data_IF_976863548600
#
_entry.id   IF_976863548600
#
_cell.length_a   1.000
_cell.length_b   1.000
_cell.length_c   1.000
_cell.angle_alpha   90.00
_cell.angle_beta   90.00
_cell.angle_gamma   90.00
#
_symmetry.space_group_name_H-M   'P 1'
#
loop_
_entity.id
_entity.type
_entity.pdbx_description
1 polymer ?
#
# COMPACT_ATOMS: atom_id res chain seq x y z
N UNK A 1 22.36 9.58 -24.72
CA UNK A 1 20.92 11.01 -24.23
C UNK A 1 20.27 11.28 -25.64
N UNK A 2 21.03 11.64 -26.47
CA UNK A 2 20.04 11.60 -27.49
C UNK A 2 19.04 10.69 -28.03
N UNK A 3 19.39 9.98 -27.86
CA UNK A 3 18.40 9.19 -28.83
C UNK A 3 17.38 8.37 -28.00
N UNK A 4 17.55 8.56 -26.44
CA UNK A 4 16.12 8.29 -25.70
C UNK A 4 15.08 9.53 -26.05
N UNK A 5 15.87 10.60 -25.99
CA UNK A 5 15.09 11.69 -26.39
C UNK A 5 14.52 11.45 -27.49
N UNK A 6 15.02 11.32 -28.82
CA UNK A 6 14.51 10.93 -29.72
C UNK A 6 13.47 10.18 -30.02
N UNK A 7 13.13 8.84 -29.25
CA UNK A 7 12.48 7.90 -29.05
C UNK A 7 11.18 8.29 -28.84
N UNK A 8 11.28 8.78 -27.38
CA UNK A 8 10.44 9.67 -26.57
C UNK A 8 9.42 10.54 -27.35
N UNK A 9 10.41 11.75 -28.61
CA UNK A 9 9.19 12.82 -28.94
C UNK A 9 8.65 11.84 -30.38
N UNK A 10 9.54 10.70 -31.05
CA UNK A 10 8.59 9.82 -31.83
C UNK A 10 7.46 9.07 -30.77
N UNK A 11 7.05 8.77 -30.00
CA UNK A 11 5.84 8.51 -29.23
C UNK A 11 4.92 9.35 -29.11
N UNK A 12 5.40 10.83 -28.70
CA UNK A 12 4.79 11.64 -28.37
C UNK A 12 3.42 11.89 -29.73
N UNK A 13 4.86 11.77 -30.70
CA UNK A 13 4.18 12.65 -32.20
C UNK A 13 3.16 11.48 -32.78
N UNK A 14 3.22 10.40 -32.47
CA UNK A 14 1.94 8.68 -33.05
C UNK A 14 1.32 9.29 -32.18
N UNK A 15 1.23 9.18 -30.68
CA UNK A 15 -0.14 9.21 -29.89
C UNK A 15 -0.77 10.34 -29.80
N UNK A 16 -0.35 11.85 -30.77
CA UNK A 16 -1.08 12.96 -31.06
C UNK A 16 -1.63 12.43 -32.31
N UNK A 17 -0.82 12.17 -32.94
CA UNK A 17 -1.71 11.34 -34.99
C UNK A 17 -2.56 10.02 -34.46
N UNK A 18 -2.54 9.36 -33.44
CA UNK A 18 -3.46 8.64 -33.28
C UNK A 18 -4.74 9.39 -32.33
N UNK A 19 -4.81 9.91 -31.89
CA UNK A 19 -5.23 10.69 -30.99
C UNK A 19 -6.57 11.80 -32.43
N UNK A 20 -5.83 12.43 -32.93
CA UNK A 20 -6.12 13.16 -33.87
C UNK A 20 -6.86 12.84 -35.32
N UNK A 21 -6.72 11.35 -35.29
CA UNK A 21 -7.08 10.50 -36.38
C UNK A 21 -8.54 9.95 -35.83
N UNK A 22 -8.58 9.81 -33.89
CA UNK A 22 -9.93 9.46 -33.45
C UNK A 22 -10.92 10.50 -33.31
N UNK A 23 -10.19 11.70 -33.22
CA UNK A 23 -10.94 12.87 -33.34
C UNK A 23 -11.44 13.85 -34.82
N UNK A 24 -11.16 13.18 -35.38
CA UNK A 24 -11.53 13.40 -37.08
C UNK A 24 -12.77 12.17 -37.28
N UNK A 25 -12.54 10.92 -36.58
CA UNK A 25 -13.42 10.02 -37.12
C UNK A 25 -14.49 10.30 -36.28
N UNK A 26 -14.63 10.96 -35.03
CA UNK A 26 -15.97 11.39 -34.72
C UNK A 26 -16.58 12.96 -35.09
N UNK A 27 -15.88 13.34 -35.74
CA UNK A 27 -17.08 14.34 -37.24
C UNK A 27 -18.02 13.72 -37.69
N UNK A 28 -19.16 13.66 -37.92
CA UNK A 28 -20.43 13.27 -38.58
C UNK A 28 -20.43 12.97 -39.65
N UNK A 29 -20.69 12.05 -40.57
CA UNK A 29 -20.56 12.12 -41.77
C UNK A 29 -20.69 13.02 -42.40
N UNK A 30 -19.54 13.87 -43.68
CA UNK A 30 -19.58 14.57 -44.44
C UNK A 30 -20.63 14.32 -45.84
N UNK A 31 -21.42 14.64 -45.89
CA UNK A 31 -22.38 14.05 -47.09
C UNK A 31 -21.90 15.40 -48.38
N UNK A 32 -20.92 14.96 -49.28
CA UNK A 32 -20.84 15.65 -50.86
C UNK A 32 -21.83 15.48 -51.77
N UNK A 33 -22.41 16.07 -52.20
CA UNK A 33 -23.67 15.63 -52.98
C UNK A 33 -23.67 14.86 -54.53
N UNK A 34 -25.20 14.66 -55.00
CA UNK A 34 -25.25 14.49 -55.95
C UNK A 34 -27.24 15.05 -56.15
N UNK A 35 -27.29 16.19 -57.31
CA UNK A 35 -28.12 15.48 -58.63
C UNK A 35 -29.64 16.11 -57.75
N UNK A 36 -29.69 17.91 -58.33
CA UNK A 36 -30.52 18.53 -58.71
C UNK A 36 -32.01 17.37 -58.88
N UNK A 37 -32.76 17.59 -58.31
CA UNK A 37 -34.74 17.76 -58.50
C UNK A 37 -35.52 18.43 -57.56
N UNK A 38 -35.79 19.49 -57.27
CA UNK A 38 -37.04 20.09 -57.25
C UNK A 38 -37.91 19.16 -56.22
N UNK A 39 -38.23 19.87 -55.20
CA UNK A 39 -39.83 20.55 -54.89
C UNK A 39 -39.70 21.20 -53.48
N UNK A 40 -40.33 22.14 -53.45
CA UNK A 40 -40.18 23.48 -52.34
C UNK A 40 -41.65 22.61 -51.51
N UNK A 41 -41.33 21.96 -50.29
CA UNK A 41 -42.33 21.82 -49.07
C UNK A 41 -41.66 22.32 -47.91
N UNK A 42 -42.54 23.58 -47.69
CA UNK A 42 -41.90 24.24 -46.14
C UNK A 42 -43.22 23.70 -45.35
N UNK A 43 -42.88 22.62 -45.01
CA UNK A 43 -43.51 22.11 -43.76
C UNK A 43 -42.75 22.51 -42.66
N UNK A 44 -43.56 23.03 -41.42
CA UNK A 44 -42.72 23.52 -39.98
C UNK A 44 -42.35 22.41 -39.56
N UNK A 45 -41.16 22.83 -38.69
CA UNK A 45 -40.45 21.29 -38.41
C UNK A 45 -41.33 21.35 -36.62
N UNK A 46 -42.30 20.89 -36.42
CA UNK A 46 -43.10 20.59 -35.34
C UNK A 46 -41.95 19.43 -34.97
N UNK A 47 -41.30 19.60 -33.53
CA UNK A 47 -40.43 18.55 -32.92
C UNK A 47 -40.74 17.25 -32.75
N UNK A 48 -39.99 16.54 -32.98
CA UNK A 48 -40.31 14.95 -32.85
C UNK A 48 -40.75 14.60 -31.62
N UNK A 49 -41.77 14.54 -31.42
CA UNK A 49 -42.48 14.10 -29.92
C UNK A 49 -41.65 12.99 -29.07
N UNK A 50 -40.86 12.07 -29.83
CA UNK A 50 -39.60 11.08 -29.43
C UNK A 50 -38.57 12.20 -29.25
N UNK A 51 -38.13 13.09 -29.66
CA UNK A 51 -36.79 14.01 -28.86
C UNK A 51 -36.92 14.12 -27.75
N UNK A 52 -38.17 14.93 -27.14
CA UNK A 52 -38.37 14.97 -25.66
C UNK A 52 -38.43 13.65 -24.55
N UNK A 53 -38.92 12.52 -25.20
CA UNK A 53 -38.70 11.19 -24.24
C UNK A 53 -37.44 10.70 -24.46
N UNK A 54 -36.44 10.86 -25.58
CA UNK A 54 -35.19 10.60 -25.45
C UNK A 54 -34.11 11.70 -24.54
N UNK A 55 -34.20 12.73 -24.52
CA UNK A 55 -34.05 14.15 -23.85
C UNK A 55 -34.15 13.68 -22.38
N UNK A 56 -35.53 12.95 -21.72
CA UNK A 56 -35.78 12.90 -20.34
C UNK A 56 -35.25 11.30 -20.00
N UNK A 57 -35.10 10.75 -21.17
CA UNK A 57 -34.68 9.20 -20.90
C UNK A 57 -33.15 9.89 -20.22
N UNK A 58 -32.35 9.83 -21.12
CA UNK A 58 -31.05 10.01 -21.52
C UNK A 58 -30.55 10.66 -20.71
N UNK A 59 -31.29 12.01 -20.01
CA UNK A 59 -31.50 13.24 -19.09
C UNK A 59 -31.31 12.40 -17.49
N UNK A 60 -32.47 10.94 -18.04
CA UNK A 60 -32.62 10.20 -16.25
C UNK A 60 -31.68 9.05 -16.42
N UNK A 61 -30.95 8.97 -17.06
CA UNK A 61 -29.86 7.72 -17.62
C UNK A 61 -28.86 8.40 -16.81
N UNK A 62 -28.46 9.80 -17.24
CA UNK A 62 -27.29 10.61 -16.78
C UNK A 62 -27.21 10.98 -15.53
N UNK A 63 -28.55 11.41 -15.13
CA UNK A 63 -28.47 12.28 -14.15
C UNK A 63 -28.91 11.22 -12.83
N UNK A 64 -29.20 9.58 -13.14
CA UNK A 64 -29.19 8.51 -12.18
C UNK A 64 -27.66 8.25 -12.38
N UNK A 65 -26.74 8.74 -12.69
CA UNK A 65 -25.18 8.28 -13.04
C UNK A 65 -24.90 9.66 -12.08
N UNK A 66 -25.66 9.90 -11.34
CA UNK A 66 -24.85 11.44 -10.36
C UNK A 66 -24.95 10.38 -8.66
N UNK A 67 -24.18 10.37 -8.43
CA UNK A 67 -22.61 11.10 -8.71
C UNK A 67 -21.50 10.12 -8.17
N UNK A 68 -20.00 10.28 -9.18
CA UNK A 68 -18.87 9.35 -8.27
C UNK A 68 -18.73 9.53 -6.97
N UNK A 69 -19.28 8.17 -6.57
CA UNK A 69 -19.12 8.05 -4.97
C UNK A 69 -17.97 8.21 -4.27
N UNK A 70 -17.38 8.77 -4.09
CA UNK A 70 -15.91 9.29 -4.00
C UNK A 70 -15.60 8.29 -2.66
N UNK A 71 -14.35 7.87 -2.59
CA UNK A 71 -13.90 7.24 -0.96
C UNK A 71 -14.84 7.68 0.24
N UNK A 72 -14.51 9.41 0.39
CA UNK A 72 -15.06 9.90 1.70
C UNK A 72 -16.33 9.93 1.34
N UNK A 73 -17.47 10.01 0.92
CA UNK A 73 -18.72 9.61 1.07
C UNK A 73 -18.92 8.57 1.62
N UNK A 74 -18.52 7.08 1.07
CA UNK A 74 -18.10 5.73 1.67
C UNK A 74 -18.02 5.77 2.84
N UNK A 75 -16.59 6.45 3.39
CA UNK A 75 -16.62 6.57 4.68
C UNK A 75 -17.81 7.02 5.43
N UNK A 76 -18.03 8.97 4.73
CA UNK A 76 -19.08 8.94 6.13
C UNK A 76 -20.30 8.57 6.21
N UNK A 77 -20.51 7.73 4.64
CA UNK A 77 -21.82 6.66 4.91
C UNK A 77 -21.59 5.49 6.12
N UNK A 78 -20.38 4.80 6.30
CA UNK A 78 -19.70 3.99 7.07
C UNK A 78 -20.26 4.28 8.32
N UNK A 79 -19.36 5.66 8.90
CA UNK A 79 -19.18 5.90 10.00
C UNK A 79 -20.81 6.27 10.79
N UNK A 80 -21.45 6.60 9.77
CA UNK A 80 -23.02 7.32 10.12
C UNK A 80 -23.47 6.39 10.30
N UNK A 81 -22.97 4.90 9.83
CA UNK A 81 -24.21 4.14 10.34
C UNK A 81 -23.69 3.07 11.06
N UNK A 82 -22.67 3.70 11.94
CA UNK A 82 -22.22 3.02 12.97
C UNK A 82 -23.08 3.58 14.24
N UNK A 83 -23.04 2.57 15.53
CA UNK A 83 -23.28 3.19 16.80
C UNK A 83 -22.39 3.46 17.41
N UNK A 84 -22.01 4.59 17.54
CA UNK A 84 -20.62 5.06 18.25
C UNK A 84 -20.71 4.52 19.71
N UNK A 85 -21.73 4.62 20.25
CA UNK A 85 -22.32 4.31 21.93
C UNK A 85 -22.74 3.13 22.29
N UNK A 86 -21.85 2.47 22.00
CA UNK A 86 -21.80 0.81 21.77
C UNK A 86 -20.94 0.17 23.10
N UNK A 87 -21.07 -0.62 24.11
CA UNK A 87 -20.17 -1.35 24.76
C UNK A 87 -19.04 -2.07 23.77
N UNK A 88 -19.61 -2.24 22.80
CA UNK A 88 -18.62 -3.24 21.97
C UNK A 88 -17.82 -2.39 20.97
N UNK A 89 -17.80 -1.25 20.73
CA UNK A 89 -16.76 -0.32 20.06
C UNK A 89 -16.25 0.34 20.98
N UNK A 90 -16.78 0.61 22.38
CA UNK A 90 -15.87 1.59 23.41
C UNK A 90 -14.75 0.16 23.66
N UNK A 91 -14.81 -1.06 23.95
CA UNK A 91 -13.83 -1.66 24.13
C UNK A 91 -13.13 -2.14 22.55
N UNK A 92 -13.52 -2.33 21.58
CA UNK A 92 -12.62 -1.86 20.26
C UNK A 92 -11.49 -0.94 20.50
N UNK A 93 -12.07 0.17 20.63
CA UNK A 93 -11.55 1.40 21.11
C UNK A 93 -10.06 1.15 21.55
N UNK A 94 -10.56 0.56 23.02
CA UNK A 94 -9.27 0.78 24.03
C UNK A 94 -8.58 -0.41 23.83
N UNK A 95 -8.90 -1.50 23.28
CA UNK A 95 -8.33 -2.86 22.77
C UNK A 95 -6.86 -1.77 21.37
N UNK A 96 -7.64 -0.78 20.91
CA UNK A 96 -6.65 -0.54 19.89
C UNK A 96 -5.65 0.57 20.67
N UNK A 97 -6.24 0.81 21.87
CA UNK A 97 -5.30 1.99 22.63
C UNK A 97 -4.40 1.59 23.45
N UNK A 98 -4.74 0.27 23.52
CA UNK A 98 -3.92 -0.85 24.23
C UNK A 98 -2.92 -1.27 23.57
N UNK A 99 -2.94 -1.51 22.52
CA UNK A 99 -1.86 -2.39 21.25
C UNK A 99 -1.42 -1.24 20.79
N UNK A 100 -2.03 0.33 20.91
CA UNK A 100 -0.82 1.46 20.18
C UNK A 100 0.38 1.73 21.44
N UNK A 101 0.22 1.87 22.90
CA UNK A 101 0.97 1.82 23.55
C UNK A 101 1.91 0.46 23.93
N UNK A 102 1.32 -0.60 23.88
CA UNK A 102 1.88 -1.99 23.82
C UNK A 102 3.43 -1.55 22.69
N UNK A 103 3.17 -1.05 21.54
CA UNK A 103 4.31 -0.50 20.18
C UNK A 103 4.83 0.61 20.54
N UNK A 104 4.35 1.55 21.18
CA UNK A 104 5.25 2.65 21.41
C UNK A 104 6.07 2.30 22.47
N UNK A 105 5.72 0.95 23.63
CA UNK A 105 7.19 0.83 24.37
C UNK A 105 7.79 0.04 23.60
N UNK A 106 7.22 -0.97 23.25
CA UNK A 106 8.17 -2.10 22.18
C UNK A 106 9.36 -1.10 21.54
N UNK A 107 8.95 -0.12 20.26
CA UNK A 107 9.98 0.54 19.84
C UNK A 107 10.53 1.50 21.04
N UNK A 108 10.07 1.94 21.53
CA UNK A 108 11.25 2.92 22.59
C UNK A 108 11.99 2.34 23.87
N UNK A 109 11.96 1.23 24.16
CA UNK A 109 12.87 0.62 24.38
C UNK A 109 13.83 0.28 24.14
N UNK A 110 14.80 0.44 23.95
CA UNK A 110 16.06 0.47 23.70
C UNK A 110 17.06 -0.98 24.69
N UNK A 111 16.44 -1.74 25.41
CA UNK A 111 16.87 -3.05 25.87
C UNK A 111 17.04 -3.74 24.91
N UNK A 112 18.57 -4.83 25.31
CA UNK A 112 18.92 -6.07 24.46
C UNK A 112 17.66 -6.82 24.19
N UNK A 113 16.66 -7.17 25.23
CA UNK A 113 15.46 -7.89 24.89
C UNK A 113 14.35 -7.50 24.50
N UNK A 114 14.37 -6.53 23.69
CA UNK A 114 13.28 -5.48 22.90
C UNK A 114 13.20 -6.25 22.05
N UNK A 115 14.05 -6.46 21.44
CA UNK A 115 13.80 -8.13 20.05
C UNK A 115 12.87 -8.83 20.32
N UNK A 116 12.87 -9.90 20.75
CA UNK A 116 12.17 -10.74 21.19
C UNK A 116 10.41 -10.55 21.74
N UNK A 117 10.74 -9.48 22.30
CA UNK A 117 9.24 -8.62 22.47
C UNK A 117 8.29 -7.79 21.22
N UNK A 118 9.10 -7.31 20.59
CA UNK A 118 9.14 -6.73 19.13
C UNK A 118 8.24 -7.90 18.07
N UNK A 119 9.16 -9.08 18.52
CA UNK A 119 8.89 -10.10 17.18
C UNK A 119 7.63 -10.71 17.91
N UNK A 120 7.43 -11.03 19.36
CA UNK A 120 6.65 -11.82 20.11
C UNK A 120 5.12 -10.54 19.81
N UNK A 121 4.73 -9.62 19.95
CA UNK A 121 3.73 -8.68 19.66
C UNK A 121 3.78 -8.34 17.77
N UNK A 122 4.57 -8.67 16.90
CA UNK A 122 4.16 -9.07 15.64
C UNK A 122 3.83 -10.30 15.27
N UNK A 123 4.52 -11.13 15.61
CA UNK A 123 3.15 -12.64 15.58
C UNK A 123 1.98 -12.85 16.16
N UNK A 124 2.05 -12.04 17.41
CA UNK A 124 0.33 -11.77 17.74
C UNK A 124 -0.70 -11.02 16.94
N UNK A 125 0.11 -10.20 16.76
CA UNK A 125 -1.21 -8.61 15.99
C UNK A 125 -1.17 -9.72 14.51
N UNK A 126 -0.09 -10.38 13.72
CA UNK A 126 -0.74 -11.59 12.98
C UNK A 126 -1.68 -11.95 12.45
N UNK A 127 -1.50 -13.07 14.09
CA UNK A 127 -2.83 -14.15 14.64
C UNK A 127 -3.96 -13.17 14.96
N UNK A 128 -3.62 -12.42 15.33
CA UNK A 128 -5.28 -11.30 15.54
C UNK A 128 -5.88 -10.80 14.13
N UNK A 129 -4.76 -10.39 13.28
CA UNK A 129 -5.95 -10.01 11.67
C UNK A 129 -5.71 -11.03 11.27
N UNK A 130 -5.11 -12.37 11.34
CA UNK A 130 -5.98 -13.96 10.65
C UNK A 130 -7.09 -14.43 11.02
N UNK A 131 -7.17 -14.20 12.86
CA UNK A 131 -8.36 -14.53 13.53
C UNK A 131 -9.64 -13.82 12.94
N UNK A 132 -9.32 -12.68 12.74
CA UNK A 132 -10.18 -11.00 12.52
C UNK A 132 -11.52 -12.15 11.37
N UNK A 133 -11.17 -12.52 10.58
CA UNK A 133 -12.34 -13.33 9.43
C UNK A 133 -13.05 -14.24 10.69
N UNK A 134 -12.68 -14.82 11.33
CA UNK A 134 -12.99 -16.15 12.01
C UNK A 134 -14.01 -15.92 13.53
N UNK A 135 -13.26 -14.34 13.83
CA UNK A 135 -14.12 -13.57 14.89
C UNK A 135 -15.62 -12.97 13.98
N UNK A 136 -15.22 -12.20 12.86
CA UNK A 136 -16.19 -11.66 11.94
C UNK A 136 -17.52 -12.98 12.01
N UNK A 137 -17.63 -13.86 11.69
CA UNK A 137 -18.30 -14.95 11.13
C UNK A 137 -18.91 -15.49 12.59
N UNK A 138 -18.25 -16.14 13.77
CA UNK A 138 -18.79 -16.11 14.61
C UNK A 138 -19.45 -14.87 15.58
N UNK A 139 -19.28 -13.79 15.65
CA UNK A 139 -20.05 -12.29 16.05
C UNK A 139 -21.21 -12.71 14.97
N UNK A 140 -21.10 -12.40 13.85
CA UNK A 140 -21.94 -12.38 12.83
C UNK A 140 -23.44 -13.50 13.56
N UNK A 141 -23.09 -14.59 13.76
CA UNK A 141 -24.09 -15.76 14.21
C UNK A 141 -24.56 -15.61 15.62
N UNK A 142 -23.51 -15.02 16.72
CA UNK A 142 -24.00 -14.85 17.70
C UNK A 142 -24.01 -13.50 18.55
N UNK A 143 -24.12 -11.81 17.79
CA UNK A 143 -24.14 -10.95 18.26
C UNK A 143 -25.27 -10.63 19.07
N UNK A 144 -26.36 -11.09 19.44
CA UNK A 144 -27.23 -11.46 20.36
C UNK A 144 -26.94 -11.57 21.59
N UNK A 145 -26.09 -12.63 21.93
CA UNK A 145 -25.71 -13.42 23.12
C UNK A 145 -24.86 -12.69 23.45
N UNK A 146 -23.49 -11.93 22.71
CA UNK A 146 -22.57 -10.94 23.06
C UNK A 146 -23.58 -9.82 23.70
N UNK A 147 -24.85 -9.50 23.96
CA UNK A 147 -25.15 -8.03 24.37
C UNK A 147 -24.84 -7.02 23.29
N UNK A 148 -25.17 -7.55 21.76
CA UNK A 148 -24.77 -6.32 20.68
C UNK A 148 -25.79 -6.03 20.31
N UNK A 149 -26.12 -4.71 20.20
CA UNK A 149 -27.57 -4.20 19.95
C UNK A 149 -27.82 -4.29 18.16
N UNK A 150 -27.05 -4.45 17.58
CA UNK A 150 -26.75 -4.12 16.09
C UNK A 150 -25.97 -5.19 15.37
N UNK A 151 -25.84 -5.98 14.15
CA UNK A 151 -24.95 -7.02 13.53
C UNK A 151 -24.20 -6.07 12.89
N UNK A 152 -23.09 -5.80 13.22
CA UNK A 152 -22.38 -5.21 12.43
C UNK A 152 -21.44 -6.11 10.91
N UNK A 153 -21.60 -7.12 11.52
CA UNK A 153 -20.49 -8.15 10.58
C UNK A 153 -21.27 -8.74 9.60
N UNK A 154 -20.48 -8.64 8.38
CA UNK A 154 -21.03 -8.73 6.85
C UNK A 154 -20.46 -10.08 6.28
N UNK A 155 -20.85 -10.82 5.37
CA UNK A 155 -20.15 -11.98 5.03
C UNK A 155 -18.88 -11.25 4.62
N UNK A 156 -18.29 -10.31 3.68
CA UNK A 156 -17.10 -9.77 3.56
C UNK A 156 -16.10 -9.21 4.22
N UNK A 157 -16.47 -9.13 5.62
CA UNK A 157 -15.78 -8.90 7.00
C UNK A 157 -15.04 -7.27 6.84
N UNK A 158 -15.90 -6.29 5.97
CA UNK A 158 -15.32 -5.25 5.45
C UNK A 158 -15.39 -4.21 7.01
N UNK A 159 -16.63 -4.47 8.54
CA UNK A 159 -16.60 -3.53 9.07
C UNK A 159 -14.70 -3.95 10.06
N UNK A 160 -14.79 -5.45 10.05
CA UNK A 160 -13.54 -5.76 10.24
C UNK A 160 -12.54 -5.50 9.96
N UNK A 161 -12.21 -5.19 8.89
CA UNK A 161 -11.53 -4.69 7.65
C UNK A 161 -10.70 -3.64 8.17
N UNK A 162 -11.87 -2.63 8.01
CA UNK A 162 -11.84 -1.18 8.53
C UNK A 162 -11.89 -1.12 9.77
N UNK A 163 -12.14 -1.09 10.79
CA UNK A 163 -12.67 -0.68 12.65
C UNK A 163 -11.20 -2.19 13.23
N UNK A 164 -10.42 -2.94 12.75
CA UNK A 164 -9.84 -4.14 13.42
C UNK A 164 -8.58 -4.29 12.54
N UNK A 165 -8.26 -4.51 11.24
CA UNK A 165 -7.45 -4.99 10.48
C UNK A 165 -6.70 -3.45 10.17
N UNK A 166 -7.49 -2.69 9.55
CA UNK A 166 -6.20 -1.59 9.46
C UNK A 166 -5.78 -0.48 10.06
N UNK A 167 -6.17 -0.42 11.82
CA UNK A 167 -5.30 -0.17 12.56
C UNK A 167 -4.32 -0.90 13.08
N UNK A 168 -4.67 -1.87 12.97
CA UNK A 168 -3.65 -3.08 13.74
C UNK A 168 -2.60 -3.43 12.47
N UNK A 169 -2.91 -3.26 11.33
CA UNK A 169 -1.99 -3.33 10.60
C UNK A 169 -0.86 -2.46 10.19
N UNK A 170 -1.66 -0.88 10.54
CA UNK A 170 -0.83 -0.01 10.72
C UNK A 170 0.66 -0.09 11.89
N UNK A 171 -0.23 -0.38 13.02
CA UNK A 171 1.28 -0.72 14.02
C UNK A 171 1.89 -1.83 13.60
N UNK A 172 1.55 -3.36 13.06
CA UNK A 172 2.47 -4.18 12.45
C UNK A 172 3.54 -3.51 11.53
N UNK A 173 2.70 -2.10 10.84
CA UNK A 173 4.39 -1.25 9.76
C UNK A 173 5.06 -0.63 10.59
N UNK A 174 4.88 -0.48 11.45
CA UNK A 174 5.66 0.49 12.63
C UNK A 174 6.45 -0.50 12.65
N UNK A 175 6.10 -1.68 13.23
CA UNK A 175 6.76 -2.71 14.48
C UNK A 175 7.95 -3.04 13.09
N UNK A 176 7.84 -3.51 11.90
CA UNK A 176 8.31 -4.02 10.80
C UNK A 176 9.75 -3.23 10.76
N UNK A 177 9.28 -1.57 10.37
CA UNK A 177 9.89 -1.14 10.37
C UNK A 177 11.11 -0.87 11.13
N UNK A 178 11.03 -0.50 12.58
CA UNK A 178 11.50 -0.56 13.12
C UNK A 178 12.21 -1.89 13.63
N UNK A 179 12.10 -2.88 13.16
CA UNK A 179 12.83 -4.10 13.15
C UNK A 179 13.77 -4.23 12.27
N UNK A 180 13.34 -3.52 10.79
CA UNK A 180 14.53 -3.53 9.61
C UNK A 180 15.79 -2.83 9.87
N UNK A 181 15.31 -1.53 10.34
CA UNK A 181 16.30 -0.68 10.90
C UNK A 181 17.15 -1.26 11.62
N UNK A 182 16.64 -2.07 12.69
CA UNK A 182 17.79 -2.57 13.74
C UNK A 182 18.01 -4.17 13.22
N UNK A 183 18.07 -4.43 12.06
CA UNK A 183 18.47 -5.42 11.30
C UNK A 183 19.61 -5.16 10.30
N UNK A 184 19.07 -4.19 9.80
CA UNK A 184 19.75 -3.40 9.07
C UNK A 184 21.57 -2.88 10.03
N UNK A 185 21.11 -2.30 11.36
CA UNK A 185 22.16 -1.74 12.10
C UNK A 185 23.34 -3.31 12.70
N UNK A 186 22.43 -4.57 12.82
CA UNK A 186 23.09 -5.62 13.23
C UNK A 186 24.31 -6.09 11.67
N UNK A 187 23.67 -5.84 10.82
CA UNK A 187 24.17 -6.38 9.64
C UNK A 187 25.54 -5.65 9.66
N UNK A 188 25.36 -4.49 9.81
CA UNK A 188 26.94 -3.28 10.01
C UNK A 188 27.83 -3.56 10.61
N UNK A 189 26.80 -3.97 12.12
CA UNK A 189 28.00 -4.35 13.26
C UNK A 189 28.33 -5.62 12.90
N UNK A 190 28.03 -6.35 12.45
CA UNK A 190 28.41 -7.79 12.41
C UNK A 190 29.72 -7.59 10.72
N UNK A 191 29.54 -6.90 9.96
CA UNK A 191 30.51 -6.65 8.95
C UNK A 191 31.50 -6.25 9.26
N UNK A 192 31.45 -5.16 10.38
CA UNK A 192 32.27 -3.61 11.10
C UNK A 192 33.43 -5.00 11.78
N UNK A 193 32.64 -6.05 12.57
CA UNK A 193 33.61 -7.01 13.23
C UNK A 193 34.18 -7.78 12.24
N UNK A 194 33.91 -8.73 11.55
CA UNK A 194 34.71 -9.27 10.60
C UNK A 194 35.61 -8.40 9.72
N UNK A 195 35.77 -7.13 9.31
CA UNK A 195 36.77 -6.10 8.80
C UNK A 195 37.87 -6.34 9.91
N UNK A 196 37.35 -5.91 10.97
CA UNK A 196 38.26 -5.53 12.27
C UNK A 196 39.15 -6.75 12.75
N UNK A 197 38.35 -8.23 12.90
CA UNK A 197 38.91 -9.48 13.05
C UNK A 197 39.83 -9.55 11.69
N UNK A 198 39.49 -9.64 10.69
CA UNK A 198 40.63 -9.87 9.61
C UNK A 198 41.98 -8.71 9.67
N UNK A 199 41.45 -7.27 9.78
CA UNK A 199 42.80 -6.92 9.84
C UNK A 199 43.62 -7.49 10.89
N UNK A 200 43.38 -8.05 12.03
CA UNK A 200 43.93 -8.87 13.37
C UNK A 200 44.16 -9.42 12.91
N UNK A 201 43.57 -10.23 12.40
CA UNK A 201 44.39 -11.80 11.58
C UNK A 201 45.87 -11.19 10.61
N UNK A 202 46.13 -10.23 9.84
CA UNK A 202 46.79 -9.87 9.22
C UNK A 202 48.16 -9.00 9.63
N UNK A 203 47.90 -8.78 10.67
CA UNK A 203 48.66 -8.00 11.63
C UNK A 203 49.13 -8.63 12.56
N UNK A 204 48.77 -9.52 13.44
CA UNK A 204 49.48 -11.00 13.92
C UNK A 204 50.49 -11.73 12.89
N UNK A 205 50.17 -11.79 12.01
CA UNK A 205 50.96 -12.75 10.58
C UNK A 205 52.04 -11.99 10.20
N UNK A 206 51.97 -10.99 10.04
CA UNK A 206 52.93 -9.90 9.86
C UNK A 206 54.13 -9.74 11.17
N UNK A 207 53.52 -9.50 12.08
CA UNK A 207 54.62 -9.67 13.12
C UNK A 207 54.78 -11.09 13.62
N UNK A 208 54.24 -12.26 13.44
CA UNK A 208 55.46 -13.43 13.61
C UNK A 208 56.17 -13.72 12.69
N UNK A 209 55.86 -13.53 11.46
CA UNK A 209 56.94 -13.41 10.19
C UNK A 209 58.46 -12.61 10.26
N UNK A 210 57.84 -11.30 11.11
CA UNK A 210 59.03 -10.55 11.72
C UNK A 210 60.09 -11.21 12.54
N UNK A 211 59.34 -11.83 13.88
CA UNK A 211 60.10 -12.28 14.80
C UNK A 211 61.09 -13.56 14.26
N UNK A 212 60.18 -14.57 13.16
CA UNK A 212 60.64 -15.53 12.86
C UNK A 212 62.02 -15.15 11.72
N UNK A 213 62.19 -14.07 11.02
CA UNK A 213 63.45 -13.99 10.03
C UNK A 213 64.05 -13.47 10.47
N UNK A 214 63.87 -12.42 11.81
CA UNK A 214 64.76 -12.27 12.84
C UNK A 214 65.82 -13.28 13.87
N UNK A 215 64.80 -14.07 14.13
CA UNK A 215 65.84 -15.10 15.03
C UNK A 215 66.55 -15.80 13.76
N UNK A 216 66.36 -16.16 12.71
CA UNK A 216 66.90 -16.96 11.39
C UNK A 216 68.04 -16.26 11.44
N UNK A 217 68.09 -15.01 11.40
CA UNK A 217 69.25 -14.25 10.92
C UNK A 217 70.40 -14.15 12.65
N UNK A 218 69.84 -14.14 13.22
CA UNK A 218 70.47 -14.20 14.84
C UNK A 218 71.07 -15.87 14.53
N UNK A 219 70.57 -17.09 14.36
CA UNK A 219 71.05 -18.22 14.32
C UNK A 219 72.21 -18.24 12.96
N UNK A 220 71.90 -17.65 11.98
CA UNK A 220 72.99 -17.27 11.12
C UNK A 220 73.99 -17.10 11.49
N UNK A 221 74.08 -15.67 12.00
CA UNK A 221 75.35 -15.32 12.27
C UNK A 221 75.81 -15.64 13.27
N UNK A 222 75.99 -16.86 14.76
CA UNK A 222 76.11 -17.63 15.32
C UNK A 222 76.87 -18.51 15.38
N UNK A 223 77.26 -19.14 13.90
CA UNK A 223 77.54 -20.30 13.27
C UNK A 223 78.87 -19.93 12.16
N UNK A 224 79.08 -18.44 12.12
CA UNK A 224 80.32 -17.70 11.25
C UNK A 224 81.04 -17.37 12.01
N UNK A 225 81.02 -17.56 13.73
CA UNK A 225 82.41 -17.32 14.50
C UNK A 225 82.10 -18.48 15.16
#
# INVERSE_FOLDING_TARGET
>A
MNRVIEAFERVSNHLEDGLNSILSAQGGPQSDPPGNSQQEDQQDYEGSPLDGITEEVLGGIFASQSGPQTFREHVDAFSSAITWNEPFIYSLVIFHLIMIVLMFIAVTTKHSRSLEFRVALFVFLAVLVRCSEAANTYLRENFEEYGITQNYFDAKGVFMMVMVCLPLLSVCFILLSSFLIEAKNLMITVKRMEIQSNYKKKSKASTKVKKNSNQKDKMRGKKIN
#
